data_IF_809787501797
#
_entry.id   IF_809787501797
#
_cell.length_a   1.000
_cell.length_b   1.000
_cell.length_c   1.000
_cell.angle_alpha   90.00
_cell.angle_beta   90.00
_cell.angle_gamma   90.00
#
_symmetry.space_group_name_H-M   'P 1'
#
loop_
_entity.id
_entity.type
_entity.pdbx_description
1 polymer ?
#
# COMPACT_ATOMS: atom_id res chain seq x y z
N UNK A 1 -5.42 9.19 -7.26
CA UNK A 1 -4.92 9.44 -8.60
C UNK A 1 -5.66 9.88 -9.56
N UNK A 2 -7.58 9.37 -9.55
CA UNK A 2 -7.93 9.69 -10.74
C UNK A 2 -8.48 10.84 -10.81
N UNK A 3 -8.57 11.84 -10.16
CA UNK A 3 -8.59 13.27 -10.05
C UNK A 3 -7.48 13.84 -10.33
N UNK A 4 -6.64 13.50 -9.68
CA UNK A 4 -5.24 14.79 -10.01
C UNK A 4 -5.05 14.48 -11.87
N UNK A 5 -5.15 12.76 -12.00
CA UNK A 5 -4.58 13.02 -13.72
C UNK A 5 -6.01 14.05 -14.45
N UNK A 6 -6.92 13.46 -14.35
CA UNK A 6 -8.03 14.78 -14.67
C UNK A 6 -7.66 16.13 -15.26
N UNK A 7 -7.41 16.62 -13.84
CA UNK A 7 -7.21 17.88 -13.15
C UNK A 7 -5.81 18.45 -14.47
N UNK A 8 -4.82 17.78 -14.03
CA UNK A 8 -3.91 17.75 -14.76
C UNK A 8 -3.89 18.00 -16.44
N UNK A 9 -4.60 16.76 -17.16
CA UNK A 9 -5.02 16.64 -18.27
C UNK A 9 -5.90 17.85 -19.17
N UNK A 10 -6.69 18.35 -17.89
CA UNK A 10 -7.36 19.67 -18.12
C UNK A 10 -6.54 20.57 -18.50
N UNK A 11 -5.56 21.06 -17.05
CA UNK A 11 -4.47 21.87 -17.01
C UNK A 11 -3.54 22.16 -18.72
N UNK A 12 -3.36 20.63 -19.04
CA UNK A 12 -2.19 20.74 -19.97
C UNK A 12 -2.33 19.60 -21.50
N UNK A 13 -3.35 20.13 -22.26
CA UNK A 13 -4.51 19.57 -23.19
C UNK A 13 -3.83 18.73 -24.10
N UNK A 14 -2.11 19.20 -24.16
CA UNK A 14 -1.19 18.57 -25.53
C UNK A 14 -0.51 17.55 -25.08
N UNK A 15 -0.83 16.84 -23.81
CA UNK A 15 -0.18 16.52 -23.09
C UNK A 15 -0.81 15.09 -22.98
N UNK A 16 -0.27 13.63 -23.68
CA UNK A 16 -0.59 12.11 -22.96
C UNK A 16 -0.47 11.63 -21.94
N UNK A 17 -1.26 10.71 -21.48
CA UNK A 17 -0.54 9.73 -20.18
C UNK A 17 -1.48 8.85 -20.42
N UNK A 18 -0.34 7.58 -20.28
CA UNK A 18 -0.27 6.33 -20.30
C UNK A 18 -0.19 5.88 -18.73
N UNK A 19 -1.12 4.90 -18.14
CA UNK A 19 -1.46 4.77 -16.94
C UNK A 19 -1.16 3.11 -16.76
N UNK A 20 -0.18 3.07 -16.24
CA UNK A 20 0.23 1.48 -16.11
C UNK A 20 0.00 0.82 -14.34
N UNK A 21 -1.06 0.36 -13.76
CA UNK A 21 -1.95 0.01 -12.67
C UNK A 21 -0.63 -1.17 -11.84
N UNK A 22 0.57 -1.47 -11.51
CA UNK A 22 0.74 -3.00 -10.68
C UNK A 22 1.37 -2.31 -9.93
N UNK A 23 1.33 -3.88 -8.90
CA UNK A 23 2.17 -3.78 -7.83
C UNK A 23 3.66 -3.80 -7.92
N UNK A 24 4.15 -4.51 -9.10
CA UNK A 24 5.26 -4.94 -9.23
C UNK A 24 6.28 -3.83 -9.24
N UNK A 25 7.34 -4.37 -9.13
CA UNK A 25 8.84 -3.28 -8.96
C UNK A 25 9.74 -3.28 -10.35
N UNK A 26 8.59 -2.45 -10.89
CA UNK A 26 9.12 -1.63 -12.21
C UNK A 26 10.17 -1.34 -12.41
N UNK A 27 11.08 -1.25 -13.91
CA UNK A 27 12.29 -0.66 -13.80
C UNK A 27 12.09 0.64 -14.85
N UNK A 28 12.17 2.36 -13.98
CA UNK A 28 11.86 2.77 -14.40
C UNK A 28 12.61 3.35 -16.34
N UNK A 29 13.97 3.53 -15.95
CA UNK A 29 14.53 3.65 -16.97
C UNK A 29 14.45 2.18 -18.75
N UNK A 30 14.90 1.23 -18.13
CA UNK A 30 14.27 -0.42 -18.97
C UNK A 30 12.77 0.27 -19.24
N UNK A 31 11.68 0.26 -18.56
CA UNK A 31 10.36 0.32 -19.00
C UNK A 31 9.72 1.54 -19.39
N UNK A 32 10.73 2.17 -19.70
CA UNK A 32 10.53 3.60 -20.31
C UNK A 32 9.45 4.57 -19.43
N UNK A 33 8.81 4.33 -18.31
CA UNK A 33 8.24 5.37 -17.06
C UNK A 33 8.88 6.55 -17.04
N UNK A 34 8.33 7.18 -17.21
CA UNK A 34 8.71 8.79 -16.94
C UNK A 34 8.25 8.90 -15.29
N UNK A 35 7.36 8.71 -14.55
CA UNK A 35 7.33 8.57 -13.21
C UNK A 35 6.87 7.75 -12.16
N UNK A 36 6.92 7.62 -11.40
CA UNK A 36 6.12 6.08 -10.72
C UNK A 36 5.57 6.79 -9.01
N UNK A 37 4.52 6.31 -9.04
CA UNK A 37 4.15 6.54 -7.39
C UNK A 37 4.23 5.13 -6.91
N UNK A 38 4.84 5.06 -5.53
CA UNK A 38 5.69 4.09 -4.98
C UNK A 38 5.17 4.42 -3.21
N UNK A 39 4.50 3.19 -2.74
CA UNK A 39 4.00 3.37 -1.04
C UNK A 39 5.78 1.98 -0.54
N UNK A 40 6.21 2.56 0.38
CA UNK A 40 7.48 1.61 0.82
C UNK A 40 8.71 2.63 0.87
N UNK A 41 9.60 1.77 1.29
CA UNK A 41 11.34 1.81 1.25
C UNK A 41 11.75 2.39 0.19
N UNK A 42 12.21 3.27 -0.20
CA UNK A 42 13.24 3.71 -1.06
C UNK A 42 14.59 3.26 -1.31
N UNK A 43 14.57 2.17 -2.69
CA UNK A 43 16.22 1.36 -2.82
C UNK A 43 17.13 2.66 -2.67
N UNK A 44 18.59 2.48 -2.63
CA UNK A 44 19.17 3.19 -3.01
C UNK A 44 19.40 3.28 -4.61
N UNK A 45 19.47 4.31 -5.46
CA UNK A 45 19.42 4.61 -6.53
C UNK A 45 19.73 5.92 -7.32
N UNK A 46 20.08 6.42 -8.48
CA UNK A 46 20.32 7.49 -8.96
C UNK A 46 19.03 8.11 -9.38
N UNK A 47 17.78 7.58 -9.24
CA UNK A 47 16.65 8.23 -9.23
C UNK A 47 16.49 9.59 -8.19
N UNK A 48 15.63 10.46 -9.00
CA UNK A 48 15.05 11.41 -7.85
C UNK A 48 13.60 11.22 -7.26
N UNK A 49 13.29 11.07 -6.04
CA UNK A 49 12.51 10.77 -5.11
C UNK A 49 12.63 11.75 -4.03
N UNK A 50 10.91 11.98 -4.22
CA UNK A 50 10.06 13.07 -3.91
C UNK A 50 8.98 12.90 -2.83
N UNK A 51 8.97 13.04 -1.44
CA UNK A 51 8.31 12.26 -0.44
C UNK A 51 6.63 12.75 -0.61
N UNK A 52 5.49 12.41 -0.89
CA UNK A 52 4.03 12.79 -1.05
C UNK A 52 3.13 13.25 0.43
N UNK A 53 3.53 11.87 0.95
CA UNK A 53 3.06 11.47 2.32
C UNK A 53 3.40 10.53 2.89
N UNK A 54 2.65 10.00 4.35
CA UNK A 54 2.81 9.06 4.65
C UNK A 54 1.67 7.84 3.94
N UNK A 55 2.14 6.54 4.22
CA UNK A 55 0.30 5.47 4.06
C UNK A 55 0.43 4.79 5.49
N UNK A 56 -0.27 5.08 6.22
CA UNK A 56 -0.86 4.01 7.62
C UNK A 56 -1.79 3.27 6.74
N UNK A 57 -1.41 1.70 7.36
CA UNK A 57 -1.93 0.31 7.35
C UNK A 57 -2.80 0.21 9.05
N UNK A 58 -4.27 -0.15 8.86
CA UNK A 58 -5.12 0.09 9.94
C UNK A 58 -5.73 -1.80 10.03
N UNK A 59 -5.55 -2.25 11.55
CA UNK A 59 -6.45 -3.54 11.28
C UNK A 59 -8.03 -3.06 10.93
N UNK A 60 -8.35 -3.78 9.96
CA UNK A 60 -10.47 -3.28 10.35
C UNK A 60 -10.92 -5.17 10.08
N UNK A 61 -12.04 -4.87 10.47
CA UNK A 61 -13.03 -6.24 10.14
C UNK A 61 -14.24 -6.09 9.73
N UNK A 62 -14.99 -6.87 8.78
CA UNK A 62 -16.15 -6.25 8.42
C UNK A 62 -17.36 -6.25 10.43
N UNK A 63 -18.33 -5.35 10.26
CA UNK A 63 -19.32 -5.67 11.39
C UNK A 63 -19.61 -6.71 11.54
N UNK A 64 -20.22 -7.49 10.50
CA UNK A 64 -21.13 -8.75 11.03
C UNK A 64 -19.86 -10.17 11.50
N UNK A 65 -18.57 -10.19 10.90
CA UNK A 65 -17.23 -10.89 11.61
C UNK A 65 -17.54 -10.38 12.75
N UNK A 66 -17.26 -9.21 13.52
CA UNK A 66 -16.99 -8.68 14.63
C UNK A 66 -18.57 -9.22 15.63
N UNK A 67 -19.33 -9.01 15.14
CA UNK A 67 -20.98 -9.68 15.51
C UNK A 67 -20.52 -11.19 15.96
N UNK A 68 -20.05 -11.82 15.04
CA UNK A 68 -20.05 -13.29 15.25
C UNK A 68 -18.70 -13.81 15.84
N UNK A 69 -17.61 -13.21 15.86
CA UNK A 69 -16.39 -13.58 16.11
C UNK A 69 -15.96 -12.98 17.84
N UNK A 70 -16.62 -11.86 18.29
CA UNK A 70 -15.72 -11.03 18.93
C UNK A 70 -15.36 -9.80 18.23
N UNK A 71 -14.86 -8.77 19.22
CA UNK A 71 -13.68 -7.64 18.85
C UNK A 71 -12.66 -8.09 19.70
N UNK A 72 -11.83 -7.77 18.95
CA UNK A 72 -10.30 -7.91 19.80
C UNK A 72 -10.08 -7.14 20.65
N UNK A 73 -9.49 -7.58 21.74
CA UNK A 73 -9.48 -6.53 22.81
C UNK A 73 -7.74 -6.35 23.37
N UNK A 74 -6.51 -7.22 22.22
CA UNK A 74 -5.68 -7.95 22.74
C UNK A 74 -4.87 -7.75 21.51
N UNK A 75 -3.68 -7.73 20.92
CA UNK A 75 -2.71 -8.41 19.57
C UNK A 75 -3.28 -10.27 20.04
N UNK A 76 -2.86 -10.70 20.99
CA UNK A 76 -2.78 -12.01 21.19
C UNK A 76 -4.29 -12.63 20.83
N UNK A 77 -5.57 -12.13 20.94
CA UNK A 77 -6.77 -12.48 20.27
C UNK A 77 -6.75 -12.48 18.90
N UNK A 78 -5.97 -12.01 17.66
CA UNK A 78 -5.69 -12.44 16.77
C UNK A 78 -5.57 -13.41 16.07
N UNK A 79 -4.96 -14.85 17.25
CA UNK A 79 -4.68 -15.95 16.86
C UNK A 79 -5.70 -16.90 16.96
N UNK A 80 -7.07 -16.12 17.30
CA UNK A 80 -8.13 -16.76 17.61
C UNK A 80 -9.03 -16.05 16.09
N UNK A 81 -9.09 -15.11 15.28
CA UNK A 81 -9.78 -14.72 14.48
C UNK A 81 -8.92 -15.23 12.86
N UNK A 82 -10.00 -14.87 11.74
CA UNK A 82 -9.79 -15.21 10.38
C UNK A 82 -9.03 -14.17 9.76
N UNK A 83 -7.61 -14.09 9.76
CA UNK A 83 -6.43 -13.08 9.36
C UNK A 83 -6.40 -13.15 7.84
N UNK A 84 -6.82 -11.92 7.40
CA UNK A 84 -6.34 -11.98 5.64
C UNK A 84 -4.92 -11.26 5.61
N UNK A 85 -4.04 -11.74 4.83
CA UNK A 85 -2.76 -10.71 4.63
C UNK A 85 -2.76 -10.61 2.79
N UNK A 86 -2.84 -9.77 2.57
CA UNK A 86 -2.47 -9.46 1.00
C UNK A 86 -1.18 -9.58 0.41
N UNK A 87 -0.87 -9.85 -0.55
CA UNK A 87 0.45 -10.26 -0.77
C UNK A 87 1.09 -11.68 -1.57
N UNK A 88 2.27 -11.40 -2.10
CA UNK A 88 2.47 -12.76 -2.40
C UNK A 88 2.17 -14.50 -1.58
N UNK A 89 2.06 -14.81 -2.03
CA UNK A 89 1.31 -16.52 -1.35
C UNK A 89 1.98 -17.09 -0.27
N UNK A 90 1.91 -16.26 1.10
CA UNK A 90 1.85 -17.27 1.66
C UNK A 90 2.07 -18.55 2.12
N UNK A 91 3.47 -18.71 2.54
CA UNK A 91 4.16 -19.47 3.26
C UNK A 91 5.28 -18.59 4.30
N UNK A 92 4.48 -18.68 5.89
CA UNK A 92 5.17 -17.46 6.48
C UNK A 92 5.17 -16.06 6.64
N UNK A 93 4.03 -16.05 5.79
CA UNK A 93 3.48 -14.16 6.27
C UNK A 93 3.24 -14.15 7.11
N UNK A 94 4.00 -13.23 8.30
CA UNK A 94 3.13 -12.51 9.91
C UNK A 94 2.54 -11.12 9.21
N UNK A 95 1.84 -10.70 9.78
CA UNK A 95 1.70 -9.46 10.46
C UNK A 95 2.51 -8.78 11.30
N UNK A 96 3.03 -8.01 11.10
CA UNK A 96 4.04 -7.07 11.43
C UNK A 96 3.25 -5.76 12.14
N UNK A 97 3.15 -5.42 13.33
CA UNK A 97 2.61 -4.00 13.69
C UNK A 97 3.00 -3.24 14.76
N UNK A 98 3.08 -2.05 14.15
CA UNK A 98 3.99 -1.18 15.32
C UNK A 98 2.84 -0.34 16.38
N UNK A 99 3.59 -1.05 17.54
CA UNK A 99 2.80 -0.52 19.08
C UNK A 99 3.44 0.37 19.94
N UNK A 100 2.69 0.95 20.63
CA UNK A 100 3.40 1.50 21.89
C UNK A 100 4.79 1.77 22.06
N UNK A 101 5.03 0.03 22.34
CA UNK A 101 6.38 -0.19 22.86
C UNK A 101 7.00 -0.79 21.61
N UNK A 102 6.74 -0.78 20.38
CA UNK A 102 7.80 -0.82 19.60
C UNK A 102 6.66 -1.89 17.87
N UNK A 103 7.96 -2.40 17.48
CA UNK A 103 7.35 -3.78 16.78
C UNK A 103 6.81 -5.32 17.19
N UNK A 104 5.68 -5.35 16.76
CA UNK A 104 5.14 -6.79 17.71
C UNK A 104 4.46 -7.53 16.73
#
# INVERSE_FOLDING_TARGET
LTQAVVDFLAMYPKTKVELRLTDDQLNLVEDGIDLAFRTGVLQDSTLIARKLGPTHRLLCASPDYLARHGMPESLADLTHHQCVIAGPSTSGAHWVLDGPHGQE
#
